data_IF_494495184550
#
_entry.id   IF_494495184550
#
_cell.length_a   1.000
_cell.length_b   1.000
_cell.length_c   1.000
_cell.angle_alpha   90.00
_cell.angle_beta   90.00
_cell.angle_gamma   90.00
#
_symmetry.space_group_name_H-M   'P 1'
#
loop_
_entity.id
_entity.type
_entity.pdbx_description
1 polymer ?
#
# COMPACT_ATOMS: atom_id res chain seq x y z
N UNK A 1 -35.12 7.60 -15.77
CA UNK A 1 -34.37 6.49 -14.76
C UNK A 1 -33.47 6.85 -13.72
N UNK A 2 -34.44 7.28 -12.55
CA UNK A 2 -33.18 7.31 -11.30
C UNK A 2 -31.57 6.96 -11.35
N UNK A 3 -30.68 7.38 -11.17
CA UNK A 3 -29.30 7.70 -11.46
C UNK A 3 -28.41 6.33 -10.74
N UNK A 4 -27.55 5.51 -11.04
CA UNK A 4 -26.98 4.51 -10.54
C UNK A 4 -25.75 5.04 -9.34
N UNK A 5 -26.00 6.56 -9.58
CA UNK A 5 -25.00 7.50 -8.95
C UNK A 5 -25.62 7.93 -7.01
N UNK A 6 -27.31 7.37 -6.83
CA UNK A 6 -27.61 7.30 -5.66
C UNK A 6 -27.10 6.31 -4.83
N UNK A 7 -27.23 5.00 -5.63
CA UNK A 7 -26.63 3.73 -4.76
C UNK A 7 -25.58 3.40 -4.62
N UNK A 8 -24.30 4.13 -5.16
CA UNK A 8 -22.96 4.41 -5.25
C UNK A 8 -22.50 5.50 -4.39
N UNK A 9 -23.56 6.38 -3.54
CA UNK A 9 -22.70 7.06 -2.92
C UNK A 9 -23.25 6.84 -1.53
N UNK A 10 -24.10 5.85 -1.78
CA UNK A 10 -24.79 5.19 -0.09
C UNK A 10 -23.73 4.20 0.08
N UNK A 11 -22.92 3.20 -1.04
CA UNK A 11 -22.17 2.68 -0.65
C UNK A 11 -20.86 3.00 -0.47
N UNK A 12 -20.32 4.35 -1.03
CA UNK A 12 -19.32 4.57 -0.90
C UNK A 12 -19.41 5.09 0.69
N UNK A 13 -20.25 5.72 1.59
CA UNK A 13 -20.50 6.32 2.73
C UNK A 13 -20.26 5.21 3.78
N UNK A 14 -20.38 3.75 3.19
CA UNK A 14 -20.34 2.39 4.51
C UNK A 14 -19.21 2.11 4.12
N UNK A 15 -17.88 2.52 3.23
CA UNK A 15 -16.68 1.51 3.57
C UNK A 15 -17.02 0.63 2.40
N UNK A 16 -17.79 -0.16 1.72
CA UNK A 16 -17.94 -1.06 1.04
C UNK A 16 -17.53 -1.11 -0.28
N UNK A 17 -17.33 0.27 -0.93
CA UNK A 17 -16.30 0.58 -2.01
C UNK A 17 -14.97 0.54 -2.44
N UNK A 18 -14.74 0.30 -3.31
CA UNK A 18 -13.21 0.35 -3.83
C UNK A 18 -13.40 2.20 -3.53
N UNK A 19 -11.49 2.58 -3.24
CA UNK A 19 -11.40 3.92 -2.84
C UNK A 19 -11.73 4.36 -4.17
N UNK A 20 -12.38 5.62 -5.12
CA UNK A 20 -12.13 6.41 -6.22
C UNK A 20 -11.01 6.32 -7.04
N UNK A 21 -10.79 5.31 -8.07
CA UNK A 21 -9.90 5.31 -9.31
C UNK A 21 -9.25 6.28 -9.52
N UNK A 22 -8.21 6.36 -9.70
CA UNK A 22 -7.42 8.00 -10.33
C UNK A 22 -6.46 7.36 -11.51
N UNK A 23 -6.57 6.45 -11.80
CA UNK A 23 -5.58 5.89 -13.32
C UNK A 23 -6.36 4.92 -13.82
N UNK A 24 -5.74 4.54 -14.67
CA UNK A 24 -6.28 3.41 -15.61
C UNK A 24 -5.68 1.97 -14.71
N UNK A 25 -5.38 1.86 -14.22
CA UNK A 25 -4.89 0.88 -13.41
C UNK A 25 -6.28 0.59 -12.37
N UNK A 26 -6.68 1.56 -11.80
CA UNK A 26 -7.53 1.46 -10.65
C UNK A 26 -8.52 1.41 -11.36
N UNK A 27 -9.01 1.84 -12.15
CA UNK A 27 -10.77 1.80 -12.82
C UNK A 27 -10.81 0.22 -13.38
N UNK A 28 -9.64 -0.12 -13.99
CA UNK A 28 -9.72 -1.51 -13.83
C UNK A 28 -10.31 -2.82 -12.98
N UNK A 29 -9.36 -2.28 -11.82
CA UNK A 29 -9.72 -2.86 -10.30
C UNK A 29 -10.88 -2.99 -10.08
N UNK A 30 -10.89 -1.44 -10.52
CA UNK A 30 -13.07 -0.77 -9.80
C UNK A 30 -13.81 -1.75 -11.01
N UNK A 31 -13.54 -1.76 -11.71
CA UNK A 31 -14.50 -2.55 -13.16
C UNK A 31 -14.70 -4.24 -12.30
N UNK A 32 -13.70 -4.77 -12.10
CA UNK A 32 -13.55 -6.02 -11.86
C UNK A 32 -14.63 -6.34 -10.51
N UNK A 33 -14.02 -5.41 -9.33
CA UNK A 33 -15.02 -5.18 -8.16
C UNK A 33 -16.40 -5.77 -8.44
N UNK A 34 -17.15 -4.86 -9.15
CA UNK A 34 -17.77 -4.33 -9.49
C UNK A 34 -18.75 -5.60 -10.26
N UNK A 35 -18.16 -6.34 -11.16
CA UNK A 35 -18.45 -7.19 -11.95
C UNK A 35 -18.19 -8.91 -11.12
N UNK A 36 -17.75 -8.74 -9.93
CA UNK A 36 -17.21 -9.65 -8.96
C UNK A 36 -18.19 -9.59 -7.62
N UNK A 37 -19.07 -8.25 -7.65
CA UNK A 37 -19.96 -7.99 -6.62
C UNK A 37 -21.02 -8.11 -6.86
N UNK A 38 -21.24 -8.14 -8.31
CA UNK A 38 -22.76 -8.42 -9.02
C UNK A 38 -23.13 -9.84 -8.90
N UNK A 39 -22.57 -10.62 -9.23
CA UNK A 39 -22.21 -12.29 -9.45
C UNK A 39 -22.43 -12.48 -7.65
N UNK A 40 -21.65 -12.00 -6.91
CA UNK A 40 -21.47 -12.30 -5.45
C UNK A 40 -23.06 -11.64 -4.78
N UNK A 41 -23.58 -10.73 -5.35
CA UNK A 41 -24.71 -10.53 -4.69
C UNK A 41 -25.96 -12.07 -5.11
N UNK A 42 -25.94 -11.83 -6.51
CA UNK A 42 -27.00 -13.29 -7.14
C UNK A 42 -26.56 -14.58 -6.35
N UNK A 43 -25.41 -14.90 -6.06
CA UNK A 43 -25.50 -16.23 -5.05
C UNK A 43 -25.80 -16.14 -3.51
N UNK A 44 -25.24 -14.79 -2.91
CA UNK A 44 -26.15 -14.67 -1.40
C UNK A 44 -27.32 -14.24 -1.48
N UNK A 45 -28.36 -13.67 -2.84
CA UNK A 45 -29.56 -13.99 -2.70
C UNK A 45 -30.37 -15.44 -3.03
N UNK A 46 -29.72 -16.24 -4.16
CA UNK A 46 -30.32 -17.13 -3.94
C UNK A 46 -30.02 -18.54 -2.90
N UNK A 47 -29.01 -17.69 -1.54
CA UNK A 47 -29.12 -19.16 -1.04
C UNK A 47 -29.75 -18.35 0.54
N UNK A 48 -29.58 -16.64 0.31
CA UNK A 48 -30.01 -16.16 2.04
C UNK A 48 -31.78 -16.63 1.86
N UNK A 49 -32.46 -15.98 0.70
CA UNK A 49 -34.10 -15.76 0.03
C UNK A 49 -34.28 -17.21 0.47
N UNK A 50 -34.35 -18.62 0.09
CA UNK A 50 -34.57 -19.32 0.18
C UNK A 50 -34.67 -19.95 1.82
N UNK A 51 -32.99 -19.82 2.31
CA UNK A 51 -33.10 -19.57 3.73
C UNK A 51 -34.26 -19.11 4.73
N UNK A 52 -34.00 -18.02 4.56
CA UNK A 52 -34.87 -16.83 5.21
C UNK A 52 -36.87 -17.25 5.16
N UNK A 53 -36.88 -17.85 4.15
CA UNK A 53 -38.30 -18.92 3.63
C UNK A 53 -38.46 -19.81 4.55
N UNK A 54 -37.05 -20.89 4.20
CA UNK A 54 -37.37 -22.28 4.81
C UNK A 54 -37.74 -21.86 6.75
N UNK A 55 -36.86 -20.85 7.03
CA UNK A 55 -36.77 -20.51 8.58
C UNK A 55 -38.75 -20.34 9.07
N UNK A 56 -38.94 -18.98 8.30
CA UNK A 56 -40.15 -18.27 8.11
C UNK A 56 -41.72 -19.72 8.52
N UNK A 57 -41.42 -19.95 7.16
CA UNK A 57 -42.82 -21.45 6.80
C UNK A 57 -42.45 -22.50 7.94
N UNK A 58 -41.22 -23.13 7.84
CA UNK A 58 -41.22 -24.28 8.83
C UNK A 58 -40.68 -23.86 10.56
N UNK A 59 -41.23 -22.99 10.93
CA UNK A 59 -40.48 -22.59 12.32
C UNK A 59 -41.73 -23.43 12.88
N UNK A 60 -40.97 -23.83 13.86
CA UNK A 60 -41.94 -24.70 15.06
C UNK A 60 -43.07 -23.77 15.60
N UNK A 61 -44.70 -24.21 15.35
CA UNK A 61 -45.54 -23.10 16.39
C UNK A 61 -46.10 -24.38 16.89
N UNK A 62 -45.95 -25.36 17.73
CA UNK A 62 -46.61 -25.91 18.40
C UNK A 62 -47.26 -26.92 17.39
N UNK A 63 -46.67 -27.31 16.34
CA UNK A 63 -46.99 -29.03 15.56
C UNK A 63 -46.05 -30.78 16.48
N UNK A 64 -46.97 -30.77 16.68
CA UNK A 64 -46.39 -32.37 17.16
C UNK A 64 -44.98 -32.95 16.90
N UNK A 65 -44.15 -33.02 16.95
CA UNK A 65 -43.30 -33.79 16.44
C UNK A 65 -42.87 -35.26 16.17
N UNK A 66 -43.86 -35.87 16.48
CA UNK A 66 -44.01 -37.70 16.47
C UNK A 66 -44.64 -37.61 15.13
N UNK A 67 -44.72 -36.50 13.87
CA UNK A 67 -45.39 -36.87 12.56
C UNK A 67 -43.87 -36.81 11.48
N UNK A 68 -43.74 -38.36 11.25
CA UNK A 68 -42.43 -38.39 10.31
C UNK A 68 -42.98 -37.59 9.22
N UNK A 69 -41.49 -36.75 8.59
CA UNK A 69 -41.89 -36.40 7.45
C UNK A 69 -41.44 -37.24 6.39
N UNK A 70 -41.70 -36.53 4.94
CA UNK A 70 -41.68 -37.41 3.90
C UNK A 70 -40.08 -37.71 3.47
N UNK A 71 -39.99 -39.13 3.34
CA UNK A 71 -38.38 -39.78 3.07
C UNK A 71 -38.29 -39.65 1.75
N UNK A 72 -37.56 -38.40 1.47
CA UNK A 72 -36.43 -37.91 0.68
C UNK A 72 -35.25 -38.01 0.32
N UNK A 73 -34.91 -39.15 -0.26
CA UNK A 73 -33.53 -39.11 -0.39
C UNK A 73 -32.76 -38.39 -1.21
N UNK A 74 -32.82 -37.39 -2.29
CA UNK A 74 -32.39 -36.12 -2.76
C UNK A 74 -33.11 -36.46 -4.57
N UNK A 75 -32.36 -35.63 -5.08
CA UNK A 75 -32.53 -34.98 -6.73
C UNK A 75 -31.28 -34.95 -7.37
N UNK A 76 -31.34 -35.69 -8.25
CA UNK A 76 -30.39 -35.56 -8.98
C UNK A 76 -30.39 -34.16 -9.69
N UNK A 77 -31.33 -33.97 -10.46
CA UNK A 77 -31.67 -32.52 -11.56
C UNK A 77 -31.14 -31.73 -10.41
N UNK A 78 -31.84 -31.58 -9.35
CA UNK A 78 -31.01 -30.17 -7.87
C UNK A 78 -29.40 -30.31 -7.66
N UNK A 79 -28.83 -31.32 -7.82
CA UNK A 79 -27.76 -31.73 -7.42
C UNK A 79 -26.75 -31.43 -8.71
N UNK A 80 -27.09 -31.72 -9.91
CA UNK A 80 -26.51 -31.14 -11.39
C UNK A 80 -26.69 -30.10 -11.49
N UNK A 81 -28.02 -29.13 -11.36
CA UNK A 81 -27.89 -27.26 -11.13
C UNK A 81 -27.50 -26.98 -9.78
N UNK A 82 -27.01 -27.40 -9.07
CA UNK A 82 -26.24 -26.53 -7.89
C UNK A 82 -25.10 -27.03 -8.39
N UNK A 83 -24.06 -28.13 -8.60
CA UNK A 83 -23.19 -28.38 -9.37
C UNK A 83 -22.73 -27.14 -10.80
N UNK A 84 -23.18 -27.33 -11.40
CA UNK A 84 -23.07 -27.23 -12.89
C UNK A 84 -23.24 -24.82 -12.94
N UNK A 85 -24.49 -24.57 -11.91
CA UNK A 85 -24.36 -23.66 -11.84
C UNK A 85 -23.38 -22.69 -11.39
N UNK A 86 -22.56 -22.87 -10.44
CA UNK A 86 -21.32 -21.90 -9.54
C UNK A 86 -20.37 -22.03 -10.51
N UNK A 87 -20.09 -23.41 -11.14
CA UNK A 87 -19.11 -23.60 -12.14
C UNK A 87 -18.97 -22.71 -13.49
N UNK A 88 -20.48 -22.03 -13.89
CA UNK A 88 -20.29 -21.19 -14.93
C UNK A 88 -20.30 -20.29 -14.67
N UNK A 89 -20.90 -19.79 -14.01
CA UNK A 89 -20.27 -18.24 -12.86
C UNK A 89 -18.73 -18.19 -12.48
N UNK A 90 -17.94 -19.09 -11.87
CA UNK A 90 -16.44 -19.16 -11.79
C UNK A 90 -15.13 -18.79 -13.31
N UNK A 91 -16.27 -19.79 -14.25
CA UNK A 91 -15.94 -20.01 -15.87
C UNK A 91 -16.17 -18.09 -16.38
N UNK A 92 -17.17 -17.56 -15.71
CA UNK A 92 -17.42 -16.06 -16.42
C UNK A 92 -16.43 -15.38 -15.70
N UNK A 93 -16.58 -15.59 -14.29
CA UNK A 93 -15.76 -14.41 -13.60
C UNK A 93 -14.36 -14.51 -14.00
N UNK A 94 -13.83 -15.98 -14.01
CA UNK A 94 -12.40 -16.17 -14.42
C UNK A 94 -11.77 -15.65 -16.05
N UNK A 95 -12.93 -15.54 -16.48
CA UNK A 95 -12.72 -14.89 -18.22
C UNK A 95 -12.65 -13.74 -18.26
N UNK A 96 -13.72 -12.74 -17.25
CA UNK A 96 -13.46 -11.68 -17.34
C UNK A 96 -12.18 -11.03 -16.42
N UNK A 97 -11.69 -11.91 -15.97
CA UNK A 97 -10.10 -11.39 -15.08
C UNK A 97 -9.42 -11.81 -15.87
N UNK A 98 -9.11 -12.67 -16.44
CA UNK A 98 -8.04 -12.24 -17.78
C UNK A 98 -8.20 -11.87 -19.02
N UNK A 99 -9.48 -11.01 -19.29
CA UNK A 99 -9.45 -9.87 -20.14
C UNK A 99 -9.10 -8.90 -19.19
N UNK A 100 -9.34 -8.54 -18.36
CA UNK A 100 -8.94 -6.90 -17.54
C UNK A 100 -7.36 -7.12 -17.12
N UNK A 101 -6.97 -8.43 -17.10
CA UNK A 101 -5.13 -8.42 -16.05
C UNK A 101 -3.98 -7.39 -16.87
N UNK A 102 -4.10 -7.97 -17.96
CA UNK A 102 -2.96 -7.31 -19.00
C UNK A 102 -2.84 -5.08 -18.75
N UNK A 103 -4.13 -4.94 -18.58
CA UNK A 103 -4.16 -3.66 -18.04
C UNK A 103 -4.13 -3.47 -16.79
N UNK A 104 -3.71 -4.04 -15.74
CA UNK A 104 -3.69 -3.89 -14.23
C UNK A 104 -2.60 -3.45 -13.65
N UNK A 105 -1.55 -4.16 -14.36
CA UNK A 105 0.16 -3.74 -13.98
C UNK A 105 0.46 -2.85 -15.30
N UNK A 106 -0.15 -2.06 -16.46
CA UNK A 106 0.78 -1.28 -17.39
C UNK A 106 1.91 -1.60 -17.64
N UNK A 107 2.49 -2.63 -17.41
CA UNK A 107 4.03 -2.93 -17.33
C UNK A 107 4.63 -3.57 -19.35
N UNK A 108 3.20 -4.43 -19.76
CA UNK A 108 3.72 -3.90 -20.92
C UNK A 108 3.75 -2.48 -21.86
N UNK A 109 3.32 -1.41 -21.28
CA UNK A 109 3.22 -0.27 -22.39
C UNK A 109 4.44 0.36 -21.63
N UNK A 110 5.01 0.13 -20.84
CA UNK A 110 6.51 0.26 -20.29
C UNK A 110 7.48 1.04 -21.52
N UNK A 111 8.20 2.22 -21.52
CA UNK A 111 9.19 2.25 -22.50
C UNK A 111 10.67 2.77 -21.75
N UNK A 112 11.69 2.40 -22.07
CA UNK A 112 13.02 2.78 -21.73
C UNK A 112 13.01 3.98 -21.54
N UNK A 113 12.67 5.26 -21.93
CA UNK A 113 12.10 6.54 -21.39
C UNK A 113 11.30 7.01 -20.70
N UNK A 114 10.39 6.02 -19.80
CA UNK A 114 9.31 6.67 -18.59
C UNK A 114 10.11 6.44 -17.41
N UNK A 115 9.56 7.23 -17.11
CA UNK A 115 10.20 7.58 -15.62
C UNK A 115 10.27 6.43 -14.57
N UNK A 116 10.82 5.90 -14.23
CA UNK A 116 11.64 4.50 -13.23
C UNK A 116 12.23 5.30 -12.15
N UNK A 117 11.12 4.88 -10.83
CA UNK A 117 11.24 5.34 -9.41
C UNK A 117 11.70 3.54 -8.78
N UNK A 118 12.64 3.46 -8.20
CA UNK A 118 13.11 2.18 -7.30
C UNK A 118 12.46 2.76 -5.98
N UNK A 119 11.62 2.31 -5.52
CA UNK A 119 11.06 1.57 -4.33
C UNK A 119 11.77 1.02 -3.12
N UNK A 120 12.19 1.08 -2.28
CA UNK A 120 12.62 0.16 -1.16
C UNK A 120 11.44 0.27 -0.49
N UNK A 121 11.06 -0.52 0.36
CA UNK A 121 10.14 -1.11 1.79
C UNK A 121 11.31 -1.55 2.89
N UNK A 122 11.29 -0.54 3.88
CA UNK A 122 12.31 -1.41 5.05
C UNK A 122 11.58 -1.00 6.29
N UNK A 123 11.81 -1.85 6.95
CA UNK A 123 11.49 -1.72 8.47
C UNK A 123 11.24 -0.31 9.03
N UNK A 124 9.72 0.65 9.57
CA UNK A 124 8.89 0.69 8.87
C UNK A 124 8.30 1.74 8.13
N UNK A 125 9.32 2.16 6.61
CA UNK A 125 9.32 3.12 5.68
C UNK A 125 9.61 3.08 4.31
N UNK A 126 9.14 3.58 3.43
CA UNK A 126 9.31 3.56 1.94
C UNK A 126 10.56 4.70 1.76
N UNK A 127 11.07 4.28 1.10
CA UNK A 127 12.14 5.27 0.26
C UNK A 127 12.18 4.74 -1.01
N UNK A 128 11.81 6.25 -1.54
CA UNK A 128 12.20 6.24 -3.52
C UNK A 128 13.44 6.66 -3.81
N UNK A 129 13.76 6.35 -4.97
CA UNK A 129 15.07 6.76 -5.47
C UNK A 129 14.55 6.87 -7.15
N UNK A 130 15.30 8.35 -7.57
CA UNK A 130 14.78 8.66 -8.91
C UNK A 130 15.97 8.15 -9.40
N UNK A 131 15.77 8.49 -10.78
CA UNK A 131 16.93 8.03 -12.17
C UNK A 131 18.33 9.08 -11.61
N UNK A 132 17.92 10.53 -11.48
CA UNK A 132 18.75 11.48 -10.77
C UNK A 132 19.25 11.32 -9.47
N UNK A 133 18.96 10.16 -8.63
CA UNK A 133 19.54 10.11 -7.38
C UNK A 133 19.03 10.92 -6.42
N UNK A 134 18.10 11.78 -6.80
CA UNK A 134 16.92 12.23 -5.46
C UNK A 134 16.29 11.60 -4.63
N UNK A 135 17.18 11.68 -3.50
CA UNK A 135 15.75 10.76 -2.48
C UNK A 135 14.40 10.96 -1.96
N UNK A 136 13.00 10.40 -1.01
CA UNK A 136 11.98 10.77 -0.85
C UNK A 136 11.69 9.74 0.04
N UNK A 137 11.43 10.07 1.31
CA UNK A 137 10.58 9.17 2.41
C UNK A 137 8.98 9.41 2.54
N UNK A 138 8.38 7.89 2.47
CA UNK A 138 7.25 7.80 3.12
C UNK A 138 6.37 8.33 1.99
N UNK A 139 6.47 9.33 1.20
CA UNK A 139 5.73 10.21 -0.18
C UNK A 139 6.70 10.70 -1.27
N UNK A 140 6.01 9.57 -2.46
CA UNK A 140 6.81 9.27 -3.62
C UNK A 140 5.96 10.86 -4.53
N UNK A 141 6.69 12.01 -5.01
CA UNK A 141 6.17 12.81 -6.06
C UNK A 141 6.18 12.59 -7.51
N UNK A 142 4.96 12.25 -8.41
CA UNK A 142 4.73 12.03 -9.91
C UNK A 142 4.00 12.66 -10.80
N UNK A 143 4.43 12.97 -11.63
CA UNK A 143 3.83 13.93 -12.95
C UNK A 143 2.63 13.29 -13.21
N UNK A 144 1.78 14.04 -13.06
CA UNK A 144 0.15 14.10 -14.10
C UNK A 144 0.17 13.48 -15.66
N UNK A 145 -0.32 12.46 -15.65
CA UNK A 145 -0.24 11.99 -16.93
C UNK A 145 0.50 11.41 -17.80
N UNK A 146 1.95 11.15 -17.21
CA UNK A 146 3.23 10.50 -17.66
C UNK A 146 3.19 9.33 -17.06
N UNK A 147 3.22 8.30 -17.74
CA UNK A 147 3.34 6.78 -17.50
C UNK A 147 4.91 6.79 -16.36
N UNK A 148 4.52 6.00 -15.07
CA UNK A 148 5.47 6.06 -13.59
C UNK A 148 5.45 4.22 -13.74
N UNK A 149 7.40 4.26 -13.60
CA UNK A 149 6.84 2.65 -13.51
C UNK A 149 7.99 2.51 -12.17
N UNK A 150 7.07 1.69 -11.68
CA UNK A 150 8.07 1.61 -10.49
C UNK A 150 8.54 0.42 -9.95
N UNK A 151 9.88 0.17 -9.81
CA UNK A 151 10.64 -0.96 -9.29
C UNK A 151 11.02 -1.00 -8.20
N UNK A 152 10.11 -2.28 -7.53
CA UNK A 152 9.67 -2.46 -6.00
C UNK A 152 10.46 -3.65 -5.21
N UNK A 153 11.48 -2.77 -4.65
CA UNK A 153 12.28 -4.49 -3.42
C UNK A 153 12.21 -3.83 -1.70
N UNK A 154 12.99 -4.84 -1.62
CA UNK A 154 13.78 -4.51 -0.09
C UNK A 154 14.56 -4.93 0.36
N UNK A 155 15.59 -4.61 0.98
CA UNK A 155 17.17 -5.00 1.21
C UNK A 155 17.12 -6.66 1.48
N UNK A 156 18.25 -7.16 1.61
CA UNK A 156 18.28 -8.75 1.61
C UNK A 156 17.95 -9.25 2.81
N UNK A 157 18.33 -8.12 3.91
CA UNK A 157 18.96 -8.50 5.40
C UNK A 157 17.20 -7.98 5.81
N UNK A 158 16.24 -7.55 4.91
CA UNK A 158 14.84 -7.11 5.76
C UNK A 158 13.84 -7.89 5.51
N UNK A 159 12.59 -7.88 6.40
CA UNK A 159 11.32 -8.86 5.75
C UNK A 159 10.33 -8.02 4.13
N UNK A 160 9.26 -9.00 4.02
CA UNK A 160 8.55 -8.75 2.86
C UNK A 160 7.94 -7.57 3.11
N UNK A 161 7.40 -7.06 2.62
CA UNK A 161 6.41 -5.79 2.44
C UNK A 161 5.38 -5.72 1.09
N UNK A 162 4.68 -4.76 1.10
CA UNK A 162 3.75 -4.90 0.15
C UNK A 162 3.26 -3.26 -0.08
N UNK A 163 3.70 -2.68 -1.30
CA UNK A 163 3.19 -1.51 -1.65
C UNK A 163 1.91 -1.55 -2.30
N UNK A 164 1.03 -0.30 -1.61
CA UNK A 164 0.24 0.22 -2.12
C UNK A 164 -0.74 1.27 -1.89
N UNK A 165 -0.79 1.57 -3.10
CA UNK A 165 -1.90 3.24 -2.88
C UNK A 165 -3.08 2.85 -4.04
N UNK A 166 -3.98 2.37 -3.11
CA UNK A 166 -5.42 1.54 -3.96
C UNK A 166 -5.77 2.86 -4.97
N UNK A 167 -6.02 4.30 -4.97
CA UNK A 167 -6.32 5.09 -5.72
C UNK A 167 -5.49 4.86 -7.00
N UNK A 168 -4.59 4.48 -7.43
CA UNK A 168 -3.31 4.47 -8.85
C UNK A 168 -2.85 3.11 -9.14
N UNK A 169 -3.27 1.80 -8.16
CA UNK A 169 -2.98 0.39 -8.41
C UNK A 169 -3.07 -0.67 -7.21
N UNK A 170 -3.11 -1.57 -7.39
CA UNK A 170 -3.21 -2.89 -7.34
C UNK A 170 -2.10 -3.15 -6.18
N UNK A 171 -1.85 -3.33 -5.34
CA UNK A 171 -0.56 -4.12 -4.10
C UNK A 171 0.34 -5.10 -4.86
N UNK A 172 2.09 -4.59 -4.46
CA UNK A 172 3.30 -5.05 -5.37
C UNK A 172 3.75 -5.26 -4.08
N UNK A 173 4.36 -6.37 -4.23
CA UNK A 173 5.23 -7.30 -2.88
C UNK A 173 6.82 -6.63 -3.18
N UNK A 174 7.11 -5.91 -2.08
CA UNK A 174 9.01 -5.24 -1.94
C UNK A 174 9.36 -7.04 -1.50
N UNK A 175 9.96 -7.51 -1.87
CA UNK A 175 10.32 -9.06 -1.68
C UNK A 175 12.30 -8.79 -1.60
N UNK A 176 12.50 -8.90 -0.65
CA UNK A 176 14.09 -9.20 -0.03
C UNK A 176 14.91 -9.60 -1.29
N UNK A 177 16.10 -8.69 -1.61
CA UNK A 177 16.32 -9.20 -2.68
C UNK A 177 16.41 -9.40 -4.20
N UNK A 178 14.95 -9.09 -4.45
CA UNK A 178 13.82 -9.63 -5.40
C UNK A 178 13.33 -7.80 -5.77
N UNK A 179 13.40 -7.86 -7.15
CA UNK A 179 12.38 -6.67 -7.53
C UNK A 179 11.75 -6.86 -8.21
N UNK A 180 10.39 -6.36 -8.14
CA UNK A 180 8.81 -6.48 -8.49
C UNK A 180 8.78 -5.35 -9.46
N UNK A 181 8.38 -5.51 -10.73
CA UNK A 181 7.77 -4.28 -11.37
C UNK A 181 6.42 -4.26 -11.71
N UNK A 182 5.99 -2.46 -11.69
CA UNK A 182 4.65 -2.16 -12.12
C UNK A 182 4.50 -0.52 -12.57
N UNK A 183 3.98 -0.35 -13.20
CA UNK A 183 3.59 1.10 -13.80
C UNK A 183 2.35 2.08 -13.65
N UNK A 184 2.14 2.86 -13.13
CA UNK A 184 0.41 3.48 -13.40
C UNK A 184 1.05 5.40 -14.32
N UNK A 185 -0.28 5.73 -14.55
CA UNK A 185 -0.37 6.87 -15.12
C UNK A 185 -1.53 7.54 -14.21
N UNK A 186 -1.13 8.35 -13.36
CA UNK A 186 -2.33 9.42 -12.52
C UNK A 186 -2.96 10.34 -13.83
N UNK A 187 -4.39 10.26 -13.04
CA UNK A 187 -5.35 10.73 -14.40
C UNK A 187 -5.24 12.56 -13.62
N UNK A 188 -5.09 13.03 -12.54
CA UNK A 188 -5.40 14.42 -11.64
C UNK A 188 -4.32 14.42 -10.52
N UNK A 189 -4.06 15.73 -10.35
CA UNK A 189 -3.09 15.92 -9.13
C UNK A 189 -3.86 16.52 -8.65
N UNK A 190 -3.01 16.27 -6.95
CA UNK A 190 -3.43 15.62 -5.37
C UNK A 190 -2.55 14.82 -5.10
N UNK A 191 -2.92 14.19 -3.75
CA UNK A 191 -2.53 13.51 -2.55
C UNK A 191 -3.36 12.10 -2.31
N UNK A 192 -2.61 10.94 -3.01
CA UNK A 192 -3.10 9.67 -2.69
C UNK A 192 -2.67 8.86 -1.59
N UNK A 193 -3.27 8.45 -0.45
CA UNK A 193 -2.92 7.83 0.46
C UNK A 193 -2.66 6.08 0.06
N UNK A 194 -1.95 5.48 0.87
CA UNK A 194 -1.38 4.27 0.77
C UNK A 194 -0.63 3.69 2.07
N UNK A 195 -0.32 2.58 2.00
CA UNK A 195 0.16 1.74 3.40
C UNK A 195 0.86 0.37 2.61
N UNK A 196 1.33 -0.06 3.57
CA UNK A 196 2.36 -1.34 3.43
C UNK A 196 0.67 -2.25 3.77
N UNK A 197 0.72 -3.50 2.09
CA UNK A 197 -0.44 -4.18 2.86
C UNK A 197 0.31 -6.22 2.87
N UNK A 198 2.04 -6.04 3.55
CA UNK A 198 1.55 -7.39 3.89
C UNK A 198 2.48 -6.97 5.55
N UNK A 199 2.27 -8.05 6.04
CA UNK A 199 2.81 -7.92 7.35
C UNK A 199 4.05 -7.93 7.98
N UNK A 200 4.82 -6.28 8.16
CA UNK A 200 6.15 -6.79 8.36
C UNK A 200 6.64 -6.10 9.39
N UNK A 201 6.12 -6.80 10.59
CA UNK A 201 6.44 -6.63 11.98
C UNK A 201 5.28 -5.50 13.08
N UNK A 202 6.12 -5.16 14.13
CA UNK A 202 5.26 -3.72 14.45
C UNK A 202 4.77 -2.53 14.74
N UNK A 203 5.19 -2.01 14.12
CA UNK A 203 4.83 -0.83 13.01
C UNK A 203 4.54 -0.62 11.75
N UNK A 204 3.97 -2.13 11.55
CA UNK A 204 3.41 -2.35 10.29
C UNK A 204 2.07 -1.20 9.50
N UNK A 205 1.12 -1.27 11.15
CA UNK A 205 0.07 -0.39 10.50
C UNK A 205 0.87 1.40 10.16
N UNK A 206 1.74 1.92 10.94
CA UNK A 206 2.19 2.93 11.00
C UNK A 206 3.18 3.22 9.52
N UNK A 207 3.12 2.13 8.62
CA UNK A 207 4.35 2.16 7.58
C UNK A 207 3.10 2.68 6.64
N UNK A 208 2.86 3.77 5.98
CA UNK A 208 1.80 4.62 5.54
C UNK A 208 2.67 5.15 4.25
N UNK A 209 2.49 5.12 3.17
CA UNK A 209 2.88 5.68 1.67
C UNK A 209 1.99 6.98 1.28
N UNK A 210 2.40 7.09 0.22
CA UNK A 210 1.78 8.89 -0.33
C UNK A 210 2.19 8.58 -1.80
N UNK A 211 1.07 8.81 -2.82
CA UNK A 211 1.66 9.40 -3.98
C UNK A 211 1.09 11.10 -4.13
N UNK A 212 2.06 12.09 -4.44
CA UNK A 212 1.71 13.71 -4.53
C UNK A 212 1.67 13.25 -5.84
N UNK A 213 0.62 13.77 -7.05
CA UNK A 213 0.94 14.01 -8.05
C UNK A 213 0.93 15.65 -8.52
N UNK A 214 1.74 15.80 -8.97
CA UNK A 214 1.67 17.13 -9.61
C UNK A 214 1.78 16.92 -10.92
N UNK A 215 1.71 18.82 -11.61
CA UNK A 215 1.77 18.93 -13.00
C UNK A 215 3.11 18.83 -13.71
N UNK A 216 2.92 18.15 -14.80
CA UNK A 216 4.46 17.36 -15.45
C UNK A 216 5.54 18.36 -15.15
N UNK A 217 5.43 19.80 -15.11
CA UNK A 217 6.48 20.94 -15.45
C UNK A 217 6.83 21.25 -13.97
N UNK A 218 6.07 21.01 -12.87
CA UNK A 218 6.07 20.90 -11.48
C UNK A 218 7.12 19.91 -11.02
N UNK A 219 6.84 19.26 -11.25
CA UNK A 219 7.47 17.74 -11.47
C UNK A 219 9.04 18.11 -11.76
N UNK A 220 8.98 18.11 -13.29
CA UNK A 220 10.62 18.42 -13.55
C UNK A 220 11.24 20.07 -13.00
N UNK A 221 10.82 20.61 -12.46
CA UNK A 221 11.04 21.66 -11.54
C UNK A 221 12.23 21.15 -10.50
N UNK A 222 10.79 20.56 -9.45
CA UNK A 222 11.24 20.14 -8.35
C UNK A 222 11.95 18.77 -8.13
N UNK A 223 12.09 18.19 -9.30
CA UNK A 223 13.27 16.79 -9.28
C UNK A 223 14.71 17.68 -9.69
N UNK A 224 15.10 18.50 -10.01
CA UNK A 224 16.20 19.08 -10.49
C UNK A 224 16.54 19.95 -9.44
N UNK A 225 15.81 20.75 -8.65
CA UNK A 225 15.84 21.73 -7.26
C UNK A 225 16.09 21.08 -6.06
N UNK A 226 15.56 19.50 -6.34
CA UNK A 226 15.65 18.71 -5.06
C UNK A 226 16.75 18.08 -5.15
N UNK A 227 17.61 17.79 -6.60
CA UNK A 227 18.64 16.70 -6.55
C UNK A 227 20.13 18.22 -5.79
N UNK A 228 19.79 19.14 -6.67
CA UNK A 228 20.73 20.28 -6.14
C UNK A 228 20.69 20.28 -4.92
N UNK A 229 19.98 20.98 -4.38
CA UNK A 229 19.53 20.69 -2.53
C UNK A 229 20.48 19.40 -2.16
N UNK A 230 20.35 18.03 -2.70
CA UNK A 230 20.73 17.23 -1.67
C UNK A 230 22.12 16.84 -2.01
N UNK A 231 22.43 17.57 -3.16
CA UNK A 231 23.99 17.11 -3.51
C UNK A 231 24.36 18.54 -2.51
N UNK A 232 24.31 19.70 -2.44
CA UNK A 232 24.66 20.51 -1.45
C UNK A 232 24.67 20.84 -0.21
N UNK A 233 23.62 19.68 0.68
CA UNK A 233 23.57 19.76 1.94
C UNK A 233 22.42 20.16 2.03
N UNK A 234 21.73 21.22 1.68
CA UNK A 234 20.79 22.19 1.80
C UNK A 234 19.54 21.72 1.83
N UNK A 235 18.88 20.30 1.48
CA UNK A 235 18.10 19.85 1.61
C UNK A 235 17.42 18.89 3.45
N UNK A 236 16.53 18.92 3.24
CA UNK A 236 15.56 18.30 4.40
C UNK A 236 15.84 17.24 4.64
N UNK A 237 17.16 16.30 3.87
CA UNK A 237 16.75 14.63 4.02
C UNK A 237 16.96 14.08 5.19
N UNK A 238 18.05 14.90 5.66
CA UNK A 238 18.28 14.28 7.78
C UNK A 238 16.47 14.43 7.82
N UNK A 239 16.30 14.92 7.94
CA UNK A 239 14.77 15.72 9.00
C UNK A 239 13.77 13.78 8.18
N UNK A 240 13.70 14.22 6.90
CA UNK A 240 12.75 13.05 6.02
C UNK A 240 13.43 11.69 6.72
N UNK A 241 14.57 11.24 6.92
CA UNK A 241 15.19 10.13 7.39
C UNK A 241 14.95 9.74 8.66
N UNK A 242 14.95 10.91 9.62
CA UNK A 242 14.39 10.68 11.13
C UNK A 242 13.37 10.70 11.01
N UNK A 243 12.45 11.12 10.18
CA UNK A 243 10.93 10.98 10.50
C UNK A 243 10.30 9.57 10.24
N UNK A 244 10.96 9.24 8.82
CA UNK A 244 10.65 8.20 8.11
C UNK A 244 11.19 6.70 9.16
N UNK A 245 12.44 6.89 9.30
CA UNK A 245 12.95 5.78 9.78
C UNK A 245 12.93 6.14 11.48
N UNK A 246 13.18 6.55 11.81
CA UNK A 246 13.73 6.56 13.22
C UNK A 246 12.54 7.06 13.84
N UNK A 247 11.76 8.09 14.09
CA UNK A 247 10.65 8.72 14.55
C UNK A 247 9.67 7.59 14.93
N UNK A 248 9.40 6.63 14.13
CA UNK A 248 8.67 5.21 14.52
C UNK A 248 8.78 4.75 15.62
N UNK A 249 9.86 4.32 16.19
CA UNK A 249 10.81 3.71 17.36
C UNK A 249 11.25 4.64 18.40
N UNK A 250 11.68 5.82 18.25
CA UNK A 250 12.40 6.71 19.08
C UNK A 250 11.75 7.82 19.08
N UNK A 251 10.04 8.23 18.92
CA UNK A 251 9.45 9.61 19.17
C UNK A 251 9.69 10.35 18.19
N UNK A 252 8.58 11.17 17.77
CA UNK A 252 8.93 12.35 16.64
C UNK A 252 9.37 13.74 17.03
N UNK A 253 9.87 13.35 18.25
CA UNK A 253 10.38 14.94 19.15
C UNK A 253 11.89 13.91 20.24
N UNK A 254 12.32 12.52 19.77
CA UNK A 254 13.56 11.85 20.06
C UNK A 254 13.32 11.33 21.57
N UNK A 255 11.96 11.37 22.45
CA UNK A 255 12.09 11.48 23.29
C UNK A 255 11.71 10.09 23.92
N UNK A 256 12.00 8.92 23.04
CA UNK A 256 11.58 7.46 23.25
C UNK A 256 10.31 6.87 23.21
N UNK A 257 10.46 5.72 22.65
CA UNK A 257 9.34 5.30 22.83
C UNK A 257 9.39 3.78 23.23
N UNK A 258 9.42 2.68 21.42
CA UNK A 258 10.06 1.53 21.61
C UNK A 258 11.42 1.49 21.60
N UNK A 259 12.49 2.64 20.72
CA UNK A 259 13.86 2.64 21.09
C UNK A 259 14.00 3.71 22.40
N UNK A 260 15.42 4.09 22.95
CA UNK A 260 15.81 5.06 23.83
C UNK A 260 15.75 6.41 23.02
N UNK A 261 15.09 7.09 23.93
CA UNK A 261 15.66 8.97 23.61
C UNK A 261 16.71 8.81 23.10
N UNK A 262 16.87 9.92 22.52
CA UNK A 262 18.15 10.86 21.36
C UNK A 262 18.56 11.51 23.07
N UNK A 263 19.80 11.80 23.45
CA UNK A 263 19.98 12.73 24.07
C UNK A 263 21.86 13.42 23.45
N UNK A 264 21.68 14.12 24.04
CA UNK A 264 23.16 15.46 23.06
C UNK A 264 24.81 14.28 23.07
N UNK A 265 25.05 13.72 24.30
CA UNK A 265 25.86 12.38 24.29
C UNK A 265 25.74 11.55 23.48
N UNK A 266 24.80 11.35 22.93
CA UNK A 266 24.74 9.87 21.87
C UNK A 266 24.54 10.91 20.57
N UNK A 267 24.29 11.65 19.95
CA UNK A 267 23.98 12.35 19.08
C UNK A 267 25.26 12.96 18.74
N UNK A 268 26.21 13.40 19.52
CA UNK A 268 27.56 14.07 19.58
C UNK A 268 28.35 13.37 18.61
N UNK A 269 28.51 12.07 18.79
CA UNK A 269 29.43 11.25 17.96
C UNK A 269 28.73 10.43 16.50
N UNK A 270 29.15 11.19 15.63
CA UNK A 270 28.25 11.16 14.10
C UNK A 270 28.98 9.69 13.72
N UNK A 271 30.43 9.34 13.80
CA UNK A 271 30.79 8.14 13.68
C UNK A 271 30.16 7.07 14.24
N UNK A 272 29.69 6.96 15.63
CA UNK A 272 29.07 5.75 16.49
C UNK A 272 27.51 5.79 15.96
N UNK A 273 27.50 6.89 15.71
CA UNK A 273 25.18 6.97 14.91
C UNK A 273 25.58 6.18 14.24
N UNK A 274 26.14 6.55 13.09
CA UNK A 274 26.55 5.73 11.67
C UNK A 274 26.75 4.55 11.87
N UNK A 275 27.62 3.74 12.59
CA UNK A 275 27.86 2.42 13.06
C UNK A 275 26.77 1.45 13.19
N UNK A 276 25.94 2.32 14.59
CA UNK A 276 24.20 2.16 14.89
C UNK A 276 23.41 1.83 13.31
N UNK A 277 23.22 2.70 12.92
CA UNK A 277 21.91 2.79 12.20
C UNK A 277 22.84 1.91 10.94
N UNK A 278 24.25 1.87 10.61
CA UNK A 278 24.05 0.87 9.38
C UNK A 278 24.68 -0.54 10.01
N UNK A 279 24.48 -1.22 11.33
CA UNK A 279 24.62 -2.50 11.41
C UNK A 279 23.51 -2.82 12.31
N UNK A 280 22.36 -1.60 13.24
CA UNK A 280 21.90 -2.32 13.72
C UNK A 280 22.43 -2.29 15.02
N UNK A 281 21.59 -2.48 16.53
CA UNK A 281 21.95 -2.74 17.85
C UNK A 281 20.84 -3.31 18.72
N UNK A 282 21.23 -4.37 18.80
CA UNK A 282 20.07 -4.98 19.84
C UNK A 282 18.55 -5.18 18.92
N UNK A 283 17.35 -4.64 19.68
CA UNK A 283 16.20 -4.76 18.90
C UNK A 283 16.54 -4.05 17.91
N UNK A 284 17.31 -3.07 17.65
CA UNK A 284 17.04 -1.92 15.99
C UNK A 284 17.45 -2.81 15.21
N UNK A 285 16.93 -2.70 13.88
CA UNK A 285 17.80 -3.14 12.92
C UNK A 285 18.60 -2.13 12.24
N UNK A 286 19.18 -2.88 11.06
CA UNK A 286 20.59 -2.51 10.49
C UNK A 286 19.34 -1.35 9.57
N UNK A 287 18.95 -0.57 9.75
CA UNK A 287 18.16 0.38 8.61
C UNK A 287 18.95 1.17 7.99
N UNK A 288 19.86 1.59 7.50
CA UNK A 288 21.08 2.42 7.19
C UNK A 288 21.74 1.30 6.27
N UNK A 289 22.10 0.03 6.19
CA UNK A 289 22.78 -1.14 5.85
C UNK A 289 23.53 -0.42 4.42
N UNK A 290 22.43 0.29 3.52
CA UNK A 290 22.31 0.08 2.43
C UNK A 290 22.26 1.57 1.84
N UNK A 291 22.71 2.77 2.75
CA UNK A 291 22.40 3.89 2.72
C UNK A 291 23.90 4.57 1.75
N UNK A 292 23.39 5.30 1.26
CA UNK A 292 24.77 5.61 0.86
C UNK A 292 25.31 7.19 1.91
N UNK A 293 26.41 7.97 1.49
CA UNK A 293 27.17 8.50 2.52
C UNK A 293 26.20 9.96 2.85
N UNK A 294 25.47 10.60 1.17
CA UNK A 294 24.71 11.17 1.65
C UNK A 294 23.71 11.16 2.41
N UNK A 295 22.84 10.12 2.66
CA UNK A 295 21.92 9.82 3.39
C UNK A 295 22.46 9.83 5.27
N UNK A 296 23.75 9.41 5.31
CA UNK A 296 24.40 9.32 6.55
C UNK A 296 24.46 9.95 6.81
N UNK A 297 25.56 11.13 6.21
CA UNK A 297 25.48 12.24 6.77
C UNK A 297 24.48 13.59 6.96
N UNK A 298 23.63 13.44 5.70
CA UNK A 298 22.65 14.15 5.97
C UNK A 298 21.85 13.76 7.66
N UNK A 299 21.37 12.70 7.84
CA UNK A 299 20.88 12.34 8.83
C UNK A 299 21.46 12.78 10.45
N UNK A 300 23.11 12.38 10.08
CA UNK A 300 23.71 12.07 11.64
C UNK A 300 24.06 14.22 12.38
N UNK A 301 23.93 14.87 10.37
CA UNK A 301 23.97 16.40 10.65
C UNK A 301 22.64 16.87 11.30
N UNK A 302 21.46 15.97 10.91
CA UNK A 302 20.30 16.41 11.63
C UNK A 302 19.86 16.90 12.81
N UNK A 303 20.46 15.18 12.72
CA UNK A 303 20.57 14.52 14.97
C UNK A 303 21.07 15.39 15.64
N UNK A 304 22.71 15.71 15.11
CA UNK A 304 23.28 16.96 15.71
C UNK A 304 22.44 18.00 16.24
N UNK A 305 21.80 18.54 15.33
CA UNK A 305 21.85 19.59 15.46
C UNK A 305 20.10 19.91 15.87
N UNK A 306 19.55 19.44 16.00
CA UNK A 306 18.33 18.55 16.73
C UNK A 306 18.02 18.54 17.89
N UNK A 307 19.05 17.72 18.17
CA UNK A 307 19.40 17.28 19.92
C UNK A 307 20.40 17.36 20.75
N UNK A 308 21.22 18.36 19.98
CA UNK A 308 22.88 18.59 20.77
C UNK A 308 22.28 20.05 21.77
N UNK A 309 21.32 20.88 21.37
CA UNK A 309 20.78 21.82 22.50
C UNK A 309 19.57 21.60 23.52
N UNK A 310 19.31 20.48 23.37
CA UNK A 310 18.17 20.11 24.99
C UNK A 310 19.05 19.85 26.16
N UNK A 311 20.52 19.70 26.28
CA UNK A 311 21.61 19.29 27.21
C UNK A 311 21.63 20.46 27.74
N UNK A 312 21.04 21.58 27.63
CA UNK A 312 21.59 23.36 27.80
C UNK A 312 20.53 23.62 28.95
N UNK A 313 19.04 22.97 29.14
CA UNK A 313 17.71 23.57 29.71
C UNK A 313 17.24 22.31 30.49
N UNK A 314 18.47 21.63 31.33
CA UNK A 314 17.56 21.44 32.76
C UNK A 314 17.87 21.81 34.22
#
# INVERSE_FOLDING_TARGET
>A
MPEPVALAVLFAATGLTPVKPDSPNAERIEDLYWFVAFWSAIVLLAVAVPLVIFIVRYRNRGRDRTIEGPQVHGSTRLEIAWTLVPVAILVIVAGFTFYKLPGITLQDQAKASDLRVHIEGRQFYWQYRYPNGVIAIDKLRAPQGRLVVLEITAPASDVIHSYWVPAVGGKFDAIPGKTTETAFKANRTGTFEGQCAEFCGIQHAKMLASIEVVSAAEFDSWLQEEATKQESGDSNLGELEFTGACAKCHGMNGQGLIGPAFTGALVSDAKSVAQIVRNGRGKMPAIGEEWDDRQMNALTGYLKQRFSEESSGG
#
